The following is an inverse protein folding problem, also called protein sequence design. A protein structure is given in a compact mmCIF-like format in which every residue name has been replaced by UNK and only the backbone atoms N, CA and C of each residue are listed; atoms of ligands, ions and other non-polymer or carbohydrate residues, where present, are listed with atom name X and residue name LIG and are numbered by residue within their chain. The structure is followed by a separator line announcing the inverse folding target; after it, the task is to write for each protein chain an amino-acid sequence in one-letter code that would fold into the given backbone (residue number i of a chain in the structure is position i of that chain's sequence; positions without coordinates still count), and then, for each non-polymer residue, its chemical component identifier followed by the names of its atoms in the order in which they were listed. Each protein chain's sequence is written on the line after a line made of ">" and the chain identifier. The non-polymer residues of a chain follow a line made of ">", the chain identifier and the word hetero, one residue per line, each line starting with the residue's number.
data_IF_758324140748
#
_entry.id   IF_758324140748
#
_cell.length_a   1.000
_cell.length_b   1.000
_cell.length_c   1.000
_cell.angle_alpha   90.00
_cell.angle_beta   90.00
_cell.angle_gamma   90.00
#
_symmetry.space_group_name_H-M   'P 1'
#
loop_
_entity.id
_entity.type
_entity.pdbx_description
1 polymer ?
2 water ?
#
# COMPACT_ATOMS: atom_id res chain seq x y z
N UNK A 2 16.98 4.99 11.79
CA UNK A 2 16.51 6.19 11.03
C UNK A 2 15.57 5.86 9.85
N UNK A 3 15.43 4.57 9.51
CA UNK A 3 14.55 4.14 8.41
C UNK A 3 13.37 3.23 8.87
N UNK A 4 12.92 3.46 10.11
CA UNK A 4 11.83 2.70 10.69
C UNK A 4 10.52 3.00 9.92
N UNK A 5 10.43 4.19 9.34
CA UNK A 5 9.23 4.56 8.54
C UNK A 5 9.19 3.72 7.26
N UNK A 6 10.35 3.33 6.74
CA UNK A 6 10.40 2.41 5.58
C UNK A 6 9.90 1.02 6.02
N UNK A 7 10.37 0.51 7.16
CA UNK A 7 9.80 -0.74 7.69
C UNK A 7 8.30 -0.68 7.89
N UNK A 8 7.80 0.42 8.46
CA UNK A 8 6.35 0.62 8.64
C UNK A 8 5.64 0.65 7.26
N UNK A 9 6.27 1.27 6.25
CA UNK A 9 5.74 1.27 4.90
C UNK A 9 5.58 -0.17 4.39
N UNK A 10 6.62 -0.99 4.56
CA UNK A 10 6.52 -2.40 4.11
C UNK A 10 5.42 -3.18 4.84
N UNK A 11 5.30 -2.96 6.15
CA UNK A 11 4.28 -3.64 6.96
C UNK A 11 2.89 -3.24 6.52
N UNK A 12 2.72 -1.96 6.22
CA UNK A 12 1.39 -1.44 5.84
C UNK A 12 1.03 -1.61 4.36
N UNK A 13 2.04 -1.71 3.49
CA UNK A 13 1.81 -1.49 2.04
C UNK A 13 2.52 -2.44 1.09
N UNK A 14 3.17 -3.48 1.61
CA UNK A 14 3.89 -4.45 0.75
C UNK A 14 3.51 -5.89 1.07
N UNK A 15 3.17 -6.64 0.03
CA UNK A 15 2.90 -8.07 0.15
C UNK A 15 3.39 -8.71 -1.14
N UNK A 16 4.55 -9.35 -1.03
CA UNK A 16 5.28 -9.75 -2.21
C UNK A 16 4.55 -10.66 -3.19
N UNK A 17 3.97 -11.74 -2.65
CA UNK A 17 3.40 -12.82 -3.45
C UNK A 17 2.05 -13.20 -2.87
N UNK A 18 1.00 -12.39 -3.10
CA UNK A 18 -0.34 -12.77 -2.66
C UNK A 18 -0.80 -13.90 -3.61
N UNK A 19 -1.76 -14.71 -3.21
CA UNK A 19 -2.41 -15.52 -4.21
C UNK A 19 -3.71 -14.78 -4.56
N UNK A 20 -4.79 -15.20 -3.91
CA UNK A 20 -6.14 -14.77 -4.19
C UNK A 20 -6.47 -13.31 -4.41
N UNK A 21 -6.27 -12.47 -3.43
CA UNK A 21 -6.63 -11.02 -3.50
C UNK A 21 -8.15 -10.81 -3.58
N UNK A 22 -8.88 -11.65 -2.88
CA UNK A 22 -10.31 -11.52 -2.67
C UNK A 22 -10.60 -10.90 -1.28
N UNK A 23 -11.88 -10.76 -0.96
CA UNK A 23 -12.24 -10.18 0.31
C UNK A 23 -11.59 -10.84 1.50
N UNK A 24 -11.52 -12.18 1.48
CA UNK A 24 -10.97 -12.94 2.63
C UNK A 24 -9.46 -12.68 2.73
N UNK A 25 -8.79 -12.46 1.61
CA UNK A 25 -7.37 -12.00 1.58
C UNK A 25 -7.22 -10.72 2.41
N UNK A 26 -8.05 -9.72 2.11
CA UNK A 26 -7.97 -8.42 2.74
C UNK A 26 -8.24 -8.60 4.26
N UNK A 27 -9.27 -9.37 4.60
CA UNK A 27 -9.64 -9.55 6.03
C UNK A 27 -8.46 -10.13 6.81
N UNK A 28 -7.76 -11.10 6.23
CA UNK A 28 -6.71 -11.78 6.94
C UNK A 28 -5.46 -10.90 7.04
N UNK A 29 -5.09 -10.24 5.94
CA UNK A 29 -3.87 -9.46 5.93
C UNK A 29 -4.00 -8.17 6.74
N UNK A 30 -5.19 -7.57 6.75
CA UNK A 30 -5.40 -6.35 7.56
C UNK A 30 -5.25 -6.69 9.06
N UNK A 31 -5.71 -7.87 9.48
CA UNK A 31 -5.51 -8.34 10.89
C UNK A 31 -4.02 -8.58 11.14
N UNK A 32 -3.38 -9.34 10.27
CA UNK A 32 -1.97 -9.78 10.42
C UNK A 32 -1.03 -8.57 10.52
N UNK A 33 -1.31 -7.50 9.78
CA UNK A 33 -0.41 -6.33 9.67
C UNK A 33 -0.78 -5.30 10.74
N UNK A 34 -1.72 -5.62 11.64
CA UNK A 34 -2.06 -4.74 12.74
C UNK A 34 -2.90 -3.54 12.38
N UNK A 35 -3.71 -3.66 11.31
CA UNK A 35 -4.49 -2.56 10.78
C UNK A 35 -5.98 -2.74 11.06
N UNK A 36 -6.30 -3.58 12.06
CA UNK A 36 -7.69 -3.96 12.35
C UNK A 36 -8.16 -3.65 13.79
N UNK A 37 -7.53 -2.66 14.43
CA UNK A 37 -7.93 -2.21 15.76
C UNK A 37 -7.39 -0.82 16.07
N UNK A 38 -8.03 0.29 15.64
CA UNK A 38 -9.30 0.26 14.91
C UNK A 38 -9.11 -0.13 13.43
N UNK A 39 -10.19 -0.56 12.79
CA UNK A 39 -10.15 -0.93 11.37
C UNK A 39 -9.75 0.27 10.53
N UNK A 40 -8.71 0.12 9.70
CA UNK A 40 -8.31 1.17 8.78
C UNK A 40 -9.34 1.22 7.67
N UNK A 41 -9.79 2.43 7.30
CA UNK A 41 -10.83 2.59 6.31
C UNK A 41 -10.45 2.07 4.88
N UNK A 42 -9.20 2.33 4.49
CA UNK A 42 -8.74 1.90 3.16
C UNK A 42 -7.29 1.70 3.25
N UNK A 43 -6.79 0.65 2.59
CA UNK A 43 -5.36 0.38 2.63
C UNK A 43 -5.00 -0.41 1.42
N UNK A 44 -3.94 0.00 0.74
CA UNK A 44 -3.50 -0.68 -0.46
C UNK A 44 -2.15 -1.36 -0.25
N UNK A 45 -2.05 -2.62 -0.71
CA UNK A 45 -0.80 -3.37 -0.72
C UNK A 45 -0.26 -3.40 -2.14
N UNK A 46 1.05 -3.19 -2.25
CA UNK A 46 1.79 -3.34 -3.48
C UNK A 46 2.45 -4.75 -3.50
N UNK A 47 2.40 -5.40 -4.67
CA UNK A 47 2.96 -6.73 -4.86
C UNK A 47 4.18 -6.65 -5.76
N UNK A 48 4.95 -7.73 -5.77
CA UNK A 48 6.11 -7.83 -6.62
C UNK A 48 7.36 -7.66 -5.82
N UNK A 49 8.41 -7.15 -6.46
CA UNK A 49 9.67 -7.11 -5.75
C UNK A 49 9.89 -5.72 -5.13
N UNK A 50 10.63 -5.71 -4.02
CA UNK A 50 10.95 -4.48 -3.31
C UNK A 50 11.78 -3.48 -4.06
N UNK A 51 12.75 -3.97 -4.85
CA UNK A 51 13.73 -3.10 -5.55
C UNK A 51 12.98 -2.10 -6.44
N UNK A 52 11.90 -2.54 -7.10
CA UNK A 52 11.15 -1.69 -8.02
C UNK A 52 10.46 -0.59 -7.26
N UNK A 53 10.02 -0.92 -6.05
CA UNK A 53 9.37 0.06 -5.17
C UNK A 53 10.35 1.11 -4.67
N UNK A 54 11.49 0.67 -4.12
CA UNK A 54 12.56 1.60 -3.78
C UNK A 54 13.01 2.50 -4.93
N UNK A 55 12.99 1.97 -6.16
CA UNK A 55 13.44 2.71 -7.34
C UNK A 55 12.55 3.86 -7.72
N UNK A 56 11.35 3.91 -7.13
CA UNK A 56 10.48 5.06 -7.34
C UNK A 56 11.08 6.32 -6.75
N UNK A 57 11.95 6.15 -5.74
CA UNK A 57 12.62 7.25 -5.07
C UNK A 57 13.74 7.87 -5.91
N UNK A 58 14.06 7.27 -7.06
CA UNK A 58 15.10 7.77 -7.98
C UNK A 58 14.57 7.87 -9.41
N UNK A 59 15.37 8.45 -10.31
CA UNK A 59 14.91 8.59 -11.69
C UNK A 59 14.62 7.23 -12.34
N UNK A 60 15.29 6.17 -11.85
CA UNK A 60 15.14 4.80 -12.34
C UNK A 60 13.70 4.43 -12.55
N UNK A 61 12.87 4.67 -11.53
CA UNK A 61 11.46 4.26 -11.63
C UNK A 61 10.51 5.26 -11.07
N UNK A 62 10.90 6.54 -11.00
CA UNK A 62 10.00 7.55 -10.49
C UNK A 62 10.22 8.94 -11.08
N UNK A 63 9.18 9.75 -10.96
CA UNK A 63 9.22 11.16 -11.30
C UNK A 63 8.74 11.93 -10.07
N UNK A 64 9.15 13.21 -9.92
CA UNK A 64 8.50 14.07 -8.94
C UNK A 64 7.01 14.21 -9.27
N UNK A 65 6.18 14.41 -8.25
CA UNK A 65 4.74 14.47 -8.32
C UNK A 65 4.21 15.47 -7.29
N UNK A 66 3.48 16.49 -7.79
CA UNK A 66 2.79 17.52 -6.96
C UNK A 66 3.85 18.17 -6.04
N UNK A 67 3.51 18.48 -4.79
CA UNK A 67 4.35 19.39 -3.97
C UNK A 67 5.67 18.80 -3.39
N UNK A 68 5.91 17.49 -3.57
CA UNK A 68 6.72 16.75 -2.60
C UNK A 68 6.58 15.21 -2.60
N UNK A 69 5.83 14.67 -3.56
CA UNK A 69 5.65 13.22 -3.67
C UNK A 69 6.42 12.71 -4.85
N UNK A 70 6.35 11.39 -5.07
CA UNK A 70 7.00 10.72 -6.22
C UNK A 70 5.95 9.82 -6.84
N UNK A 71 5.98 9.64 -8.15
CA UNK A 71 5.04 8.74 -8.83
C UNK A 71 5.82 7.75 -9.66
N UNK A 72 5.46 6.46 -9.60
CA UNK A 72 6.24 5.47 -10.34
C UNK A 72 6.06 5.57 -11.84
N UNK A 73 7.11 5.20 -12.57
CA UNK A 73 7.04 4.97 -14.00
C UNK A 73 6.39 3.64 -14.37
N UNK A 74 6.78 2.57 -13.68
CA UNK A 74 6.21 1.24 -13.92
C UNK A 74 4.85 1.09 -13.22
N UNK A 75 4.05 0.15 -13.72
CA UNK A 75 2.80 -0.24 -13.09
C UNK A 75 3.08 -1.42 -12.17
N UNK A 76 2.36 -1.47 -11.06
CA UNK A 76 2.44 -2.55 -10.07
C UNK A 76 1.11 -3.24 -9.92
N UNK A 77 1.12 -4.55 -9.67
CA UNK A 77 -0.05 -5.23 -9.14
C UNK A 77 -0.27 -4.71 -7.73
N UNK A 78 -1.52 -4.37 -7.43
CA UNK A 78 -1.88 -3.86 -6.14
C UNK A 78 -3.18 -4.47 -5.71
N UNK A 79 -3.43 -4.44 -4.39
CA UNK A 79 -4.77 -4.77 -3.89
C UNK A 79 -5.20 -3.74 -2.89
N UNK A 80 -6.41 -3.19 -3.09
CA UNK A 80 -6.96 -2.21 -2.15
C UNK A 80 -8.06 -2.85 -1.30
N UNK A 81 -7.95 -2.69 0.02
CA UNK A 81 -8.89 -3.28 0.98
C UNK A 81 -9.67 -2.10 1.52
N UNK A 82 -10.99 -2.09 1.27
CA UNK A 82 -11.88 -1.02 1.74
C UNK A 82 -12.86 -1.56 2.78
N UNK A 83 -12.94 -0.85 3.90
CA UNK A 83 -13.76 -1.26 5.03
C UNK A 83 -15.23 -1.18 4.65
N UNK A 84 -15.97 -2.23 5.02
CA UNK A 84 -17.39 -2.33 4.81
C UNK A 84 -18.05 -2.36 6.20
N UNK A 85 -19.09 -1.55 6.37
CA UNK A 85 -19.78 -1.44 7.64
C UNK A 85 -19.46 -0.10 8.28
N UNK A 86 -20.24 0.23 9.31
CA UNK A 86 -20.18 1.52 9.97
C UNK A 86 -19.20 1.61 11.13
N UNK A 87 -18.81 0.46 11.69
CA UNK A 87 -18.00 0.45 12.89
C UNK A 87 -16.53 0.57 12.53
N UNK A 88 -15.76 1.42 13.24
CA UNK A 88 -14.30 1.40 13.15
C UNK A 88 -13.64 0.32 14.02
N UNK A 89 -14.45 -0.53 14.67
CA UNK A 89 -13.90 -1.52 15.58
C UNK A 89 -14.11 -2.93 15.04
N UNK A 90 -13.20 -3.88 15.33
CA UNK A 90 -13.33 -5.23 14.79
C UNK A 90 -14.57 -5.94 15.32
N UNK A 91 -15.07 -6.97 14.61
CA UNK A 91 -14.43 -7.48 13.39
C UNK A 91 -14.52 -6.54 12.18
N UNK A 92 -13.45 -6.50 11.38
CA UNK A 92 -13.34 -5.59 10.22
C UNK A 92 -13.58 -6.41 8.95
N UNK A 93 -14.72 -6.18 8.30
CA UNK A 93 -15.01 -6.77 7.00
C UNK A 93 -14.44 -5.87 5.92
N UNK A 94 -13.78 -6.46 4.92
CA UNK A 94 -13.13 -5.67 3.84
C UNK A 94 -13.60 -6.17 2.48
N UNK A 95 -13.71 -5.23 1.54
CA UNK A 95 -13.96 -5.48 0.11
C UNK A 95 -12.63 -5.29 -0.60
N UNK A 96 -12.20 -6.31 -1.35
CA UNK A 96 -10.96 -6.23 -2.10
C UNK A 96 -11.19 -5.74 -3.54
N UNK A 97 -10.31 -4.84 -3.99
CA UNK A 97 -10.24 -4.45 -5.38
C UNK A 97 -8.78 -4.61 -5.83
N UNK A 98 -8.56 -5.56 -6.74
CA UNK A 98 -7.26 -5.80 -7.35
C UNK A 98 -7.08 -4.79 -8.46
N UNK A 99 -5.84 -4.34 -8.66
CA UNK A 99 -5.55 -3.36 -9.69
C UNK A 99 -4.15 -3.51 -10.20
N UNK A 100 -3.85 -2.74 -11.26
CA UNK A 100 -2.54 -2.75 -11.91
C UNK A 100 -2.30 -1.35 -12.43
N UNK A 101 -1.48 -0.59 -11.72
CA UNK A 101 -1.19 0.83 -12.09
C UNK A 101 0.06 1.33 -11.36
N UNK A 102 0.52 2.51 -11.76
CA UNK A 102 1.54 3.19 -11.02
C UNK A 102 1.08 3.65 -9.65
N UNK A 103 2.05 3.89 -8.78
CA UNK A 103 1.80 4.29 -7.40
C UNK A 103 2.48 5.59 -7.04
N UNK A 104 1.86 6.29 -6.09
CA UNK A 104 2.37 7.56 -5.53
C UNK A 104 2.85 7.34 -4.09
N UNK A 105 4.10 7.75 -3.81
CA UNK A 105 4.72 7.58 -2.50
C UNK A 105 5.38 8.89 -2.10
N UNK A 106 5.80 8.98 -0.83
CA UNK A 106 6.79 9.96 -0.42
C UNK A 106 8.03 9.17 -0.05
N UNK A 107 9.19 9.75 -0.34
CA UNK A 107 10.46 9.11 -0.06
C UNK A 107 11.28 9.94 0.91
N UNK A 108 12.08 9.25 1.73
CA UNK A 108 13.08 9.86 2.60
C UNK A 108 14.29 8.97 2.62
N UNK A 109 15.48 9.57 2.48
CA UNK A 109 16.74 8.81 2.41
C UNK A 109 16.73 7.71 1.37
N UNK A 110 16.03 7.96 0.26
CA UNK A 110 15.96 7.02 -0.83
C UNK A 110 14.98 5.87 -0.66
N UNK A 111 14.11 5.95 0.36
CA UNK A 111 13.21 4.84 0.73
C UNK A 111 11.79 5.34 0.83
N UNK A 112 10.78 4.55 0.38
CA UNK A 112 9.39 4.97 0.53
C UNK A 112 8.96 4.94 2.00
N UNK A 113 8.22 5.97 2.41
CA UNK A 113 7.82 6.08 3.77
C UNK A 113 6.36 6.44 3.93
N UNK A 114 5.65 6.64 2.81
CA UNK A 114 4.24 6.99 2.81
C UNK A 114 3.65 6.55 1.46
N UNK A 115 2.45 5.95 1.49
CA UNK A 115 1.68 5.72 0.27
C UNK A 115 0.53 6.69 0.22
N UNK A 116 0.36 7.39 -0.91
CA UNK A 116 -0.82 8.24 -1.12
C UNK A 116 -2.05 7.41 -1.48
N UNK A 117 -2.99 7.29 -0.55
CA UNK A 117 -4.14 6.41 -0.69
C UNK A 117 -5.20 6.99 -1.60
N UNK A 118 -5.13 8.30 -1.84
CA UNK A 118 -6.17 9.00 -2.60
C UNK A 118 -6.39 8.42 -4.00
N UNK A 119 -5.31 7.96 -4.64
CA UNK A 119 -5.46 7.41 -5.97
C UNK A 119 -6.24 6.08 -6.02
N UNK A 120 -6.44 5.44 -4.85
CA UNK A 120 -7.14 4.16 -4.75
C UNK A 120 -8.57 4.24 -4.27
N UNK A 121 -9.01 5.47 -4.02
CA UNK A 121 -10.41 5.81 -3.66
C UNK A 121 -11.27 5.81 -4.93
#
# INVERSE_FOLDING_TARGET
>A
QDNSRYTHFLTQHYDAKPQGRDDRYCEAIMRRRGLAAPCKDINTFIHGNKRSIKAICENKNGNPHRENLRISKSSFQVTTCKLHGGSPWPPCQYRATAGFRNVVVACENGLPVHLDQSIFR
#
